data_IF_804462358625
#
_entry.id   IF_804462358625
#
_cell.length_a   1.000
_cell.length_b   1.000
_cell.length_c   1.000
_cell.angle_alpha   90.00
_cell.angle_beta   90.00
_cell.angle_gamma   90.00
#
_symmetry.space_group_name_H-M   'P 1'
#
loop_
_entity.id
_entity.type
_entity.pdbx_description
1 polymer ?
#
# COMPACT_ATOMS: atom_id res chain seq x y z
N UNK A 1 16.48 1.52 -25.22
CA UNK A 1 16.29 0.55 -24.91
C UNK A 1 15.00 0.23 -24.52
N UNK A 2 14.80 -0.93 -24.56
CA UNK A 2 13.12 -1.00 -24.44
C UNK A 2 13.36 -1.92 -22.61
N UNK A 3 12.74 -1.28 -21.68
CA UNK A 3 12.69 -1.75 -20.79
C UNK A 3 11.74 -2.71 -20.35
N UNK A 4 12.51 -3.99 -20.07
CA UNK A 4 12.20 -5.10 -19.84
C UNK A 4 11.44 -5.44 -18.43
N UNK A 5 10.07 -5.98 -18.27
CA UNK A 5 9.39 -5.94 -17.49
C UNK A 5 10.03 -7.13 -16.09
N UNK A 6 10.08 -6.89 -15.17
CA UNK A 6 11.30 -8.13 -14.49
C UNK A 6 10.24 -9.51 -14.19
N UNK A 7 10.63 -10.86 -14.20
CA UNK A 7 10.13 -12.05 -14.94
C UNK A 7 9.03 -12.52 -13.30
N UNK A 8 9.83 -11.91 -12.62
CA UNK A 8 9.23 -12.45 -11.07
C UNK A 8 7.79 -11.65 -10.70
N UNK A 9 7.71 -10.27 -11.14
CA UNK A 9 6.82 -9.30 -11.28
C UNK A 9 5.78 -9.63 -12.21
N UNK A 10 5.87 -10.35 -13.37
CA UNK A 10 4.58 -10.61 -13.83
C UNK A 10 4.45 -11.85 -13.32
N UNK A 11 5.35 -12.95 -12.66
CA UNK A 11 4.70 -14.27 -11.77
C UNK A 11 3.82 -14.23 -10.94
N UNK A 12 4.48 -13.36 -10.05
CA UNK A 12 3.63 -12.40 -9.04
C UNK A 12 2.22 -11.70 -9.25
N UNK A 13 2.12 -11.06 -10.46
CA UNK A 13 1.23 -10.33 -10.68
C UNK A 13 -0.14 -11.52 -11.35
N UNK A 14 0.41 -12.66 -12.11
CA UNK A 14 -0.57 -13.55 -12.70
C UNK A 14 -0.69 -15.02 -11.41
N UNK A 15 0.11 -14.59 -10.27
CA UNK A 15 -0.40 -15.44 -9.07
C UNK A 15 -1.48 -14.63 -8.61
N UNK A 16 -1.55 -12.99 -8.58
CA UNK A 16 -2.89 -12.81 -7.60
C UNK A 16 -1.48 -12.28 -6.89
N UNK A 17 -0.35 -11.85 -6.68
CA UNK A 17 0.43 -11.82 -5.43
C UNK A 17 0.70 -10.47 -5.00
N UNK A 18 0.07 -9.17 -6.14
CA UNK A 18 0.50 -7.76 -6.18
C UNK A 18 -0.11 -7.33 -5.91
N UNK A 19 -0.17 -5.85 -4.88
CA UNK A 19 -0.49 -5.04 -4.66
C UNK A 19 -0.02 -3.29 -4.65
N UNK A 20 -0.76 -2.74 -5.68
CA UNK A 20 -0.26 -1.39 -6.82
C UNK A 20 -0.89 -0.43 -5.09
N UNK A 21 0.54 0.17 -5.46
CA UNK A 21 0.40 1.47 -4.21
C UNK A 21 0.67 3.07 -5.40
N UNK A 22 -0.36 3.73 -5.22
CA UNK A 22 -0.50 4.57 -6.62
C UNK A 22 0.14 6.13 -5.52
N UNK A 23 0.51 6.79 -5.84
CA UNK A 23 0.69 8.28 -5.88
C UNK A 23 0.49 9.26 -6.66
N UNK A 24 0.74 10.39 -6.21
CA UNK A 24 -0.05 11.83 -7.06
C UNK A 24 0.52 11.43 -8.45
N UNK A 25 1.78 11.41 -8.95
CA UNK A 25 2.57 11.13 -9.83
C UNK A 25 1.53 10.26 -10.98
N UNK A 26 0.60 9.55 -10.69
CA UNK A 26 -0.20 8.86 -11.33
C UNK A 26 -1.41 9.66 -12.08
N UNK A 27 -1.98 9.90 -11.14
CA UNK A 27 -3.13 11.30 -11.28
C UNK A 27 -2.39 12.79 -12.32
N UNK A 28 -1.01 12.72 -11.65
CA UNK A 28 -0.75 14.29 -12.38
C UNK A 28 -0.55 14.73 -13.69
N UNK A 29 -0.93 13.40 -14.55
CA UNK A 29 -1.21 13.89 -15.92
C UNK A 29 -2.36 14.94 -16.40
N UNK A 30 -3.79 14.26 -15.07
CA UNK A 30 -4.44 15.32 -15.03
C UNK A 30 -4.32 16.95 -15.04
N UNK A 31 -3.27 17.46 -14.91
CA UNK A 31 -2.56 18.64 -14.59
C UNK A 31 -2.73 18.87 -12.82
N UNK A 32 -2.65 18.47 -12.19
CA UNK A 32 -3.14 17.94 -10.41
C UNK A 32 -1.51 18.71 -10.46
N UNK A 33 -1.68 19.90 -9.46
CA UNK A 33 0.22 20.21 -8.83
C UNK A 33 0.79 19.50 -8.20
N UNK A 34 1.86 19.19 -8.05
CA UNK A 34 2.59 18.77 -6.58
C UNK A 34 2.74 19.79 -5.88
N UNK A 35 3.64 19.24 -4.36
CA UNK A 35 3.73 19.46 -2.93
C UNK A 35 3.84 21.13 -2.94
N UNK A 36 5.02 21.42 -3.88
CA UNK A 36 5.46 23.00 -4.27
C UNK A 36 4.11 24.04 -4.56
N UNK A 37 3.68 23.70 -5.67
CA UNK A 37 2.53 24.33 -6.07
C UNK A 37 1.43 24.33 -5.28
N UNK A 38 0.82 23.39 -4.03
CA UNK A 38 0.02 23.46 -3.34
C UNK A 38 -0.14 23.90 -2.36
N UNK A 39 1.54 24.52 -1.67
CA UNK A 39 1.85 24.80 -0.23
C UNK A 39 2.42 26.48 -1.25
N UNK A 40 2.52 26.58 -1.94
CA UNK A 40 1.69 28.47 -2.45
C UNK A 40 1.32 28.35 -2.65
N UNK A 41 0.01 28.15 -2.99
CA UNK A 41 -1.75 28.10 -2.83
C UNK A 41 -1.92 28.50 -1.59
N UNK A 42 -1.77 27.51 -0.65
CA UNK A 42 -2.09 27.90 0.71
C UNK A 42 -1.41 29.04 1.79
N UNK A 43 -0.06 29.07 1.05
CA UNK A 43 1.11 30.26 1.81
C UNK A 43 -0.40 31.87 1.60
N UNK A 44 -0.92 32.09 0.46
CA UNK A 44 -1.46 32.81 -0.39
C UNK A 44 -2.70 33.03 0.73
N UNK A 45 -2.93 32.13 1.24
CA UNK A 45 -4.37 32.06 2.03
C UNK A 45 -4.13 32.49 3.54
N UNK A 46 -2.79 32.62 3.85
CA UNK A 46 -2.80 33.36 5.26
C UNK A 46 -3.04 34.58 5.06
N UNK A 47 -2.85 35.70 4.49
CA UNK A 47 -3.22 37.25 4.39
C UNK A 47 -4.81 37.10 4.39
N UNK A 48 -5.79 36.58 3.85
CA UNK A 48 -6.89 36.51 3.97
C UNK A 48 -7.14 35.92 5.56
N UNK A 49 -6.84 35.09 5.92
CA UNK A 49 -7.12 34.60 7.21
C UNK A 49 -6.60 35.40 8.45
N UNK A 50 -5.68 36.32 8.16
CA UNK A 50 -5.49 36.92 9.37
C UNK A 50 -5.69 38.50 8.99
N UNK A 51 -5.88 38.95 8.25
CA UNK A 51 -6.57 40.56 7.82
C UNK A 51 -8.34 41.12 8.63
N UNK A 52 -8.87 39.84 9.16
CA UNK A 52 -9.91 40.28 10.08
C UNK A 52 -9.38 39.91 12.25
N UNK A 53 -8.06 39.91 12.32
CA UNK A 53 -8.23 39.68 13.30
C UNK A 53 -7.51 40.50 14.25
N UNK A 54 -7.16 41.79 14.14
CA UNK A 54 -6.78 42.60 14.31
C UNK A 54 -5.08 42.80 13.78
N UNK A 55 -4.43 44.09 14.61
CA UNK A 55 -2.84 44.70 13.96
C UNK A 55 -2.02 43.31 14.94
N UNK A 56 -1.91 42.91 16.11
CA UNK A 56 -0.97 41.62 16.40
C UNK A 56 -0.99 40.43 15.52
N UNK A 57 -2.54 39.76 14.98
CA UNK A 57 -2.56 38.66 14.20
C UNK A 57 -2.00 38.86 13.27
N UNK A 58 -1.94 40.13 12.37
CA UNK A 58 -1.50 40.68 11.30
C UNK A 58 -0.16 40.66 11.16
N UNK A 59 0.23 41.33 12.00
CA UNK A 59 1.86 40.97 12.05
C UNK A 59 2.66 39.24 12.09
N UNK A 60 1.82 38.66 12.65
CA UNK A 60 2.05 37.27 13.01
C UNK A 60 2.02 36.63 12.18
N UNK A 61 0.64 36.60 11.48
CA UNK A 61 0.55 36.59 10.27
C UNK A 61 1.35 36.32 8.94
N UNK A 62 2.16 37.84 8.69
CA UNK A 62 2.99 38.17 7.81
C UNK A 62 4.84 37.71 8.21
N UNK A 63 4.54 37.66 9.64
CA UNK A 63 6.17 36.67 10.15
C UNK A 63 6.00 35.20 9.31
N UNK A 64 5.10 34.50 9.74
CA UNK A 64 4.88 33.24 9.67
C UNK A 64 4.31 32.79 7.90
N UNK A 65 3.84 33.82 7.15
CA UNK A 65 4.15 33.50 5.55
C UNK A 65 5.31 33.77 5.18
N UNK A 66 6.37 34.98 5.67
CA UNK A 66 7.54 34.65 5.57
C UNK A 66 8.37 33.56 5.54
N UNK A 67 8.23 33.14 6.88
CA UNK A 67 9.14 32.13 7.03
C UNK A 67 8.36 30.67 6.32
N UNK A 68 7.08 30.47 5.56
CA UNK A 68 7.11 29.30 5.35
C UNK A 68 6.81 29.62 3.79
N UNK A 69 7.47 30.85 3.12
CA UNK A 69 7.53 30.88 1.89
C UNK A 69 9.26 30.62 1.76
N UNK A 70 10.05 31.22 2.53
CA UNK A 70 11.49 30.52 2.73
C UNK A 70 11.72 29.35 2.94
N UNK A 71 10.58 27.80 3.99
CA UNK A 71 10.67 27.05 3.86
C UNK A 71 10.71 26.35 2.44
N UNK A 72 9.35 26.98 1.51
CA UNK A 72 8.90 26.29 0.43
C UNK A 72 10.16 26.81 -0.88
N UNK A 73 10.74 27.93 -0.57
CA UNK A 73 12.00 27.95 -1.57
C UNK A 73 13.23 27.43 -1.12
N UNK A 74 13.46 27.07 -0.14
CA UNK A 74 14.49 26.10 0.21
C UNK A 74 13.76 24.46 0.23
N UNK A 75 13.03 23.91 -0.46
CA UNK A 75 12.40 22.83 -0.91
C UNK A 75 12.10 22.53 0.41
N UNK A 76 11.74 22.93 1.55
CA UNK A 76 11.47 22.37 3.35
C UNK A 76 10.40 21.72 3.12
N UNK A 77 9.51 20.92 2.15
CA UNK A 77 8.09 21.20 1.98
C UNK A 77 7.76 20.83 3.11
N UNK A 78 7.72 19.67 4.52
CA UNK A 78 6.97 18.88 4.96
C UNK A 78 7.14 20.26 6.34
N UNK A 79 8.01 21.24 6.62
CA UNK A 79 8.47 22.58 7.34
C UNK A 79 7.14 23.34 6.89
N UNK A 80 7.15 23.57 5.82
CA UNK A 80 6.68 24.58 5.42
C UNK A 80 5.15 24.28 5.76
N UNK A 81 5.00 23.39 5.24
CA UNK A 81 3.49 22.40 5.87
C UNK A 81 2.90 23.00 7.03
N UNK A 82 4.11 22.06 8.00
CA UNK A 82 4.00 22.74 9.38
C UNK A 82 2.99 23.75 9.91
N UNK A 83 3.73 24.80 9.29
CA UNK A 83 3.94 26.40 9.47
C UNK A 83 2.47 26.87 8.95
N UNK A 84 2.20 26.58 7.81
CA UNK A 84 0.65 26.60 7.07
C UNK A 84 -0.37 25.87 7.70
N UNK A 85 -0.24 24.68 8.50
CA UNK A 85 -1.08 24.09 9.16
C UNK A 85 -1.26 24.44 10.72
N UNK A 86 -0.18 25.35 11.09
CA UNK A 86 -0.37 25.65 12.00
C UNK A 86 -0.93 27.48 12.20
N UNK A 87 -1.22 27.89 11.24
CA UNK A 87 -1.76 29.17 10.93
C UNK A 87 -3.25 29.13 10.33
N UNK A 88 -3.55 28.17 9.36
CA UNK A 88 -4.84 27.99 8.62
C UNK A 88 -5.69 27.38 9.53
N UNK A 89 -6.64 27.78 9.54
CA UNK A 89 -8.13 26.75 9.89
C UNK A 89 -8.29 25.70 8.95
N UNK A 90 -8.36 23.94 9.45
CA UNK A 90 -8.65 23.02 8.86
C UNK A 90 -9.49 23.59 7.47
N UNK A 91 -10.65 24.13 7.60
CA UNK A 91 -11.95 24.36 6.96
C UNK A 91 -11.18 25.27 5.75
N UNK A 92 -9.97 26.18 6.03
CA UNK A 92 -9.36 26.89 4.58
C UNK A 92 -8.47 26.04 4.14
N UNK A 93 -7.66 25.32 4.50
CA UNK A 93 -7.08 23.66 4.21
C UNK A 93 -7.86 22.97 2.92
N UNK A 94 -8.85 22.55 3.70
CA UNK A 94 -10.30 21.64 2.86
C UNK A 94 -10.52 22.16 1.68
N UNK A 95 -11.04 23.82 1.85
CA UNK A 95 -10.99 24.52 0.68
C UNK A 95 -10.18 24.92 -0.50
N UNK A 96 -8.59 24.91 -0.55
CA UNK A 96 -7.89 24.96 -1.08
C UNK A 96 -7.83 23.82 -1.30
N UNK A 97 -7.58 22.54 -1.04
CA UNK A 97 -7.50 21.14 -1.32
C UNK A 97 -8.67 20.62 -2.21
N UNK A 98 -10.03 20.40 -2.05
CA UNK A 98 -11.04 20.59 -2.97
C UNK A 98 -10.76 21.54 -4.37
N UNK A 99 -10.56 22.86 -4.11
CA UNK A 99 -10.61 23.25 -5.03
C UNK A 99 -8.83 22.81 -6.24
N UNK A 100 -8.39 22.69 -5.33
CA UNK A 100 -6.97 21.89 -6.11
C UNK A 100 -6.85 20.49 -6.46
N UNK A 101 -7.13 20.03 -5.79
CA UNK A 101 -7.89 18.19 -6.28
C UNK A 101 -8.99 17.62 -6.37
N UNK A 102 -10.30 18.32 -6.44
CA UNK A 102 -11.31 17.94 -6.81
C UNK A 102 -11.72 17.27 -7.63
N UNK A 103 -12.24 16.69 -8.12
CA UNK A 103 -12.64 15.99 -9.42
C UNK A 103 -13.16 16.85 -10.70
N UNK A 104 -14.00 17.94 -10.23
CA UNK A 104 -13.70 19.70 -11.34
C UNK A 104 -12.54 19.11 -12.11
N UNK A 105 -11.34 19.27 -11.33
CA UNK A 105 -9.77 19.22 -12.23
C UNK A 105 -9.84 18.28 -13.66
N UNK A 106 -10.11 17.14 -12.74
CA UNK A 106 -10.42 16.35 -14.46
C UNK A 106 -11.32 16.16 -14.93
N UNK A 107 -12.43 16.63 -14.65
CA UNK A 107 -13.67 17.05 -15.96
C UNK A 107 -12.96 18.35 -16.37
N UNK A 108 -12.26 19.20 -16.38
CA UNK A 108 -11.85 20.40 -16.88
C UNK A 108 -10.21 20.38 -17.97
N UNK A 109 -9.09 19.02 -17.27
CA UNK A 109 -8.16 19.36 -17.68
C UNK A 109 -8.58 18.57 -19.54
N UNK A 110 -7.08 19.21 -20.22
CA UNK A 110 -7.39 18.65 -21.30
C UNK A 110 -7.49 17.15 -21.91
N UNK A 111 -8.40 17.29 -23.15
CA UNK A 111 -9.04 16.26 -23.87
C UNK A 111 -7.61 15.14 -23.92
N UNK A 112 -6.61 15.24 -24.41
CA UNK A 112 -5.96 14.32 -24.56
C UNK A 112 -5.18 13.95 -23.22
N UNK A 113 -4.78 14.50 -22.56
CA UNK A 113 -4.45 14.34 -21.11
C UNK A 113 -5.74 12.90 -20.01
N UNK A 114 -6.81 13.78 -20.39
CA UNK A 114 -7.85 12.43 -20.10
C UNK A 114 -8.01 12.00 -19.85
N UNK A 115 -7.97 11.31 -21.98
CA UNK A 115 -7.89 10.11 -22.69
C UNK A 115 -6.51 9.17 -22.21
N UNK A 116 -5.65 9.91 -21.81
CA UNK A 116 -3.98 9.07 -21.44
C UNK A 116 -4.23 8.68 -19.97
N UNK A 117 -5.14 9.66 -19.11
CA UNK A 117 -5.70 8.98 -17.67
C UNK A 117 -6.46 7.90 -17.58
N UNK A 118 -7.68 7.89 -18.65
CA UNK A 118 -8.47 6.62 -18.70
C UNK A 118 -7.79 5.40 -18.85
N UNK A 119 -6.46 5.39 -20.46
CA UNK A 119 -6.00 4.49 -20.75
C UNK A 119 -5.34 4.20 -19.28
N UNK A 120 -4.37 4.72 -18.53
CA UNK A 120 -3.63 4.69 -17.11
C UNK A 120 -4.59 3.95 -16.54
N UNK A 121 -5.84 4.23 -15.95
CA UNK A 121 -6.40 3.49 -15.53
C UNK A 121 -7.19 1.97 -15.85
N UNK A 122 -7.63 1.98 -17.54
CA UNK A 122 -8.31 0.81 -17.33
C UNK A 122 -6.80 -0.26 -17.58
N UNK A 123 -5.46 0.22 -17.54
CA UNK A 123 -4.56 -0.80 -17.61
C UNK A 123 -4.29 -1.32 -16.40
N UNK A 124 -4.30 -0.11 -15.32
CA UNK A 124 -4.56 -0.51 -13.54
C UNK A 124 -5.60 -1.26 -13.35
N UNK A 125 -6.96 -1.21 -13.77
CA UNK A 125 -8.20 -2.29 -13.17
C UNK A 125 -7.80 -3.69 -14.36
N UNK A 126 -7.58 -3.94 -15.01
CA UNK A 126 -7.01 -4.83 -16.46
C UNK A 126 -6.12 -6.03 -15.74
N UNK A 127 -4.92 -5.43 -14.88
CA UNK A 127 -4.00 -5.80 -14.27
C UNK A 127 -4.30 -6.41 -13.11
N UNK A 128 -3.97 -7.88 -13.02
CA UNK A 128 -4.44 -8.94 -11.56
C UNK A 128 -4.33 -8.58 -10.25
N UNK A 129 -3.93 -6.89 -10.11
CA UNK A 129 -4.05 -6.34 -9.08
C UNK A 129 -4.67 -7.41 -7.61
N UNK A 130 -4.23 -7.63 -6.69
CA UNK A 130 -4.92 -8.35 -5.64
C UNK A 130 -5.76 -6.43 -4.83
N UNK A 131 -4.81 -5.81 -4.48
CA UNK A 131 -5.54 -4.79 -4.23
C UNK A 131 -4.50 -3.81 -4.68
N UNK A 132 -5.39 -2.26 -4.31
CA UNK A 132 -4.88 -0.63 -5.05
C UNK A 132 -5.03 0.12 -3.96
N UNK A 133 -3.26 0.66 -3.15
CA UNK A 133 -3.77 1.56 -2.09
C UNK A 133 -2.98 2.79 -2.19
N UNK A 134 -4.16 3.61 -2.18
CA UNK A 134 -3.61 5.05 -2.75
C UNK A 134 -3.46 6.41 -1.47
N UNK A 135 -2.78 7.08 -1.40
CA UNK A 135 -2.48 8.44 -0.94
C UNK A 135 -2.67 9.82 -1.61
N UNK A 136 -3.14 9.97 -2.34
CA UNK A 136 -3.79 10.61 -3.43
C UNK A 136 -5.09 11.64 -2.37
N UNK A 137 -5.25 12.66 -3.08
CA UNK A 137 -6.19 13.11 -2.25
C UNK A 137 -7.67 13.27 -3.32
N UNK A 138 -7.22 13.30 -4.49
CA UNK A 138 -7.93 13.40 -6.02
C UNK A 138 -8.97 12.32 -5.87
N UNK A 139 -10.07 11.94 -6.53
CA UNK A 139 -10.82 10.98 -6.90
C UNK A 139 -10.69 10.36 -8.20
N UNK A 140 -9.85 10.89 -8.22
CA UNK A 140 -9.61 10.57 -10.53
C UNK A 140 -9.60 9.16 -10.73
N UNK A 141 -9.23 8.13 -9.64
CA UNK A 141 -8.88 6.50 -9.75
C UNK A 141 -10.34 6.03 -9.45
N UNK A 142 -11.05 6.70 -8.31
CA UNK A 142 -12.67 5.89 -8.22
C UNK A 142 -13.30 6.65 -9.05
N UNK A 143 -13.43 7.25 -9.55
CA UNK A 143 -14.16 7.88 -10.95
C UNK A 143 -14.09 6.91 -11.45
N UNK A 144 -12.76 6.57 -12.30
CA UNK A 144 -12.76 5.75 -13.66
C UNK A 144 -12.77 4.08 -13.11
N UNK A 145 -12.66 3.73 -11.96
CA UNK A 145 -12.93 2.59 -11.35
C UNK A 145 -14.45 1.75 -11.75
N UNK A 146 -15.42 2.94 -11.14
CA UNK A 146 -17.01 1.99 -11.48
C UNK A 146 -16.99 1.49 -13.19
N UNK A 147 -16.78 2.70 -13.92
CA UNK A 147 -16.44 2.45 -15.42
C UNK A 147 -15.69 1.34 -16.41
N UNK A 148 -14.60 1.40 -15.29
CA UNK A 148 -13.37 0.44 -16.09
C UNK A 148 -12.88 -0.57 -15.42
N UNK A 149 -13.53 -0.86 -14.27
CA UNK A 149 -13.22 -2.37 -13.99
C UNK A 149 -13.77 -3.28 -13.57
N UNK A 150 -13.34 -4.66 -14.81
CA UNK A 150 -14.00 -5.56 -14.79
C UNK A 150 -14.46 -6.21 -13.61
N UNK A 151 -13.79 -6.21 -12.12
CA UNK A 151 -13.93 -6.54 -11.03
C UNK A 151 -14.48 -5.47 -10.08
N UNK A 152 -15.17 -5.96 -9.36
CA UNK A 152 -15.81 -5.31 -7.72
C UNK A 152 -14.51 -5.28 -6.78
N UNK A 153 -14.21 -3.64 -6.61
CA UNK A 153 -13.45 -3.32 -5.75
C UNK A 153 -14.02 -3.55 -4.14
N UNK A 154 -13.84 -4.13 -2.95
CA UNK A 154 -14.24 -3.71 -1.78
C UNK A 154 -13.51 -2.17 -1.45
N UNK A 155 -13.89 -1.22 -1.16
CA UNK A 155 -13.93 0.15 -1.07
C UNK A 155 -13.44 0.66 0.40
N UNK A 156 -12.23 0.66 0.80
CA UNK A 156 -12.04 1.54 2.31
C UNK A 156 -11.09 2.77 2.09
N UNK A 157 -11.57 3.77 3.06
CA UNK A 157 -11.08 5.04 3.54
C UNK A 157 -10.50 5.01 4.81
N UNK A 158 -9.57 5.76 4.76
CA UNK A 158 -9.17 6.16 6.39
C UNK A 158 -8.77 4.92 7.46
N UNK A 159 -8.97 5.27 8.37
CA UNK A 159 -9.17 4.72 9.42
C UNK A 159 -9.91 3.50 9.46
N UNK A 160 -10.40 2.72 9.15
CA UNK A 160 -11.59 1.52 9.01
C UNK A 160 -10.88 0.08 9.97
N UNK A 161 -11.91 -0.22 10.83
CA UNK A 161 -11.74 -1.84 11.41
C UNK A 161 -12.08 -2.76 10.57
N UNK A 162 -12.14 -2.24 9.22
CA UNK A 162 -12.98 -3.37 8.09
C UNK A 162 -11.37 -3.94 7.11
N UNK A 163 -10.16 -3.05 8.08
CA UNK A 163 -8.56 -3.31 6.51
C UNK A 163 -8.60 -4.67 7.10
N UNK A 164 -8.46 -5.02 8.13
CA UNK A 164 -7.91 -6.81 8.34
C UNK A 164 -9.21 -7.73 7.96
N UNK A 165 -10.38 -7.67 7.42
CA UNK A 165 -11.55 -8.20 7.12
C UNK A 165 -11.28 -8.34 5.78
N UNK A 166 -11.02 -6.81 5.18
CA UNK A 166 -10.62 -6.70 3.73
C UNK A 166 -9.28 -7.36 3.21
N UNK A 167 -7.82 -7.23 3.69
CA UNK A 167 -6.83 -7.44 3.66
C UNK A 167 -6.79 -9.04 3.37
N UNK A 168 -7.40 -9.43 4.50
CA UNK A 168 -7.89 -11.30 4.40
C UNK A 168 -8.69 -11.96 3.72
N UNK A 169 -9.69 -11.41 2.65
CA UNK A 169 -10.43 -11.98 1.76
C UNK A 169 -10.12 -11.69 0.17
N UNK A 170 -8.94 -10.41 0.76
CA UNK A 170 -7.90 -10.03 -0.22
C UNK A 170 -7.47 -10.92 -1.92
N UNK A 171 -8.28 -11.47 -3.05
CA UNK A 171 -8.35 -12.18 -3.96
C UNK A 171 -8.49 -11.52 -4.85
N UNK A 172 -8.25 -12.34 -6.35
CA UNK A 172 -8.38 -11.94 -7.65
C UNK A 172 -9.63 -11.47 -7.65
N UNK A 173 -10.90 -12.27 -7.14
CA UNK A 173 -12.26 -12.50 -7.01
C UNK A 173 -12.74 -11.35 -6.53
N UNK A 174 -12.16 -11.18 -5.41
CA UNK A 174 -12.40 -9.85 -4.27
C UNK A 174 -11.08 -8.79 -3.76
N UNK A 175 -11.20 -8.18 -5.03
CA UNK A 175 -9.83 -7.43 -4.79
C UNK A 175 -9.95 -6.01 -4.03
N UNK A 176 -8.93 -5.42 -3.23
CA UNK A 176 -9.51 -4.09 -2.20
C UNK A 176 -8.90 -3.35 -3.23
N UNK A 177 -9.80 -1.79 -2.52
CA UNK A 177 -9.19 -0.14 -2.68
C UNK A 177 -9.16 0.50 -1.62
N UNK A 178 -7.79 0.69 -1.20
CA UNK A 178 -7.74 1.35 -0.10
C UNK A 178 -7.14 2.74 0.21
N UNK A 179 -7.78 3.92 0.51
CA UNK A 179 -7.63 5.46 -0.04
C UNK A 179 -7.13 5.67 1.82
N UNK A 180 -5.98 5.35 1.92
CA UNK A 180 -4.95 5.93 3.45
C UNK A 180 -5.43 7.13 3.97
N UNK A 181 -5.34 7.95 3.15
CA UNK A 181 -5.43 9.05 3.82
C UNK A 181 -6.47 10.14 4.10
N UNK A 182 -7.75 8.81 3.73
CA UNK A 182 -8.70 9.74 3.71
C UNK A 182 -9.75 10.82 2.15
N UNK A 183 -10.90 10.90 2.59
CA UNK A 183 -10.99 11.38 1.18
C UNK A 183 -11.14 13.28 1.66
N UNK A 184 -11.27 14.09 0.11
CA UNK A 184 -11.16 15.27 0.70
C UNK A 184 -13.09 15.97 1.41
N UNK A 185 -13.79 14.86 1.51
CA UNK A 185 -14.87 14.97 2.07
C UNK A 185 -14.70 14.56 3.78
N UNK A 186 -14.19 13.22 3.59
CA UNK A 186 -14.11 12.57 5.11
C UNK A 186 -12.89 12.27 5.25
N UNK A 187 -12.39 12.64 6.81
CA UNK A 187 -10.27 11.67 7.35
C UNK A 187 -9.94 13.14 7.27
N UNK A 188 -8.54 13.08 7.90
CA UNK A 188 -7.92 13.75 8.84
C UNK A 188 -7.27 14.51 7.27
N UNK A 189 -6.90 15.91 7.70
CA UNK A 189 -5.91 16.54 6.35
C UNK A 189 -4.42 16.23 6.94
N UNK A 190 -4.17 15.15 5.30
CA UNK A 190 -2.13 14.98 5.82
C UNK A 190 -1.80 15.57 5.11
N UNK A 191 -1.15 17.19 5.56
CA UNK A 191 -0.31 17.60 4.75
C UNK A 191 0.87 17.95 5.69
N UNK A 192 1.07 17.98 6.99
CA UNK A 192 1.87 18.14 7.48
C UNK A 192 3.25 16.67 8.01
N UNK A 193 4.73 16.80 8.81
CA UNK A 193 5.05 15.83 9.20
C UNK A 193 4.44 15.08 10.42
N UNK A 194 3.83 15.81 11.31
CA UNK A 194 2.86 15.25 12.24
C UNK A 194 1.61 14.63 11.80
N UNK A 195 1.08 14.95 11.12
CA UNK A 195 0.09 14.44 10.42
C UNK A 195 0.48 12.78 10.13
N UNK A 196 1.68 12.80 8.97
CA UNK A 196 2.14 11.83 8.58
C UNK A 196 2.12 11.10 9.29
N UNK A 197 3.75 11.19 10.62
CA UNK A 197 3.61 10.46 11.78
C UNK A 197 2.40 10.20 12.57
N UNK A 198 1.36 10.85 12.76
CA UNK A 198 0.14 10.26 13.37
C UNK A 198 -0.43 8.92 12.74
N UNK A 199 -0.47 9.37 11.30
CA UNK A 199 -1.33 8.05 10.23
C UNK A 199 -0.38 6.21 10.37
N UNK A 200 1.44 7.16 9.90
CA UNK A 200 2.28 6.04 9.63
C UNK A 200 2.48 5.24 10.46
N UNK A 201 3.32 6.34 12.15
CA UNK A 201 3.48 5.80 13.27
C UNK A 201 3.18 5.38 14.06
N UNK A 202 1.67 6.05 14.27
CA UNK A 202 1.00 5.95 15.60
C UNK A 202 -0.01 5.34 15.63
N UNK A 203 -0.52 5.26 14.32
CA UNK A 203 -1.91 4.08 14.06
C UNK A 203 -1.86 2.81 13.83
N UNK A 204 -2.23 1.82 14.96
CA UNK A 204 -1.86 0.31 14.71
C UNK A 204 -2.49 -0.21 14.09
N UNK A 205 -3.74 0.47 13.25
CA UNK A 205 -4.22 -0.49 12.39
C UNK A 205 -3.89 -0.26 10.81
N UNK A 206 -3.69 1.39 10.57
CA UNK A 206 -2.60 1.27 9.10
C UNK A 206 -1.16 1.08 9.43
N UNK A 207 -1.07 0.90 10.02
CA UNK A 207 0.62 -0.47 10.41
C UNK A 207 0.91 -1.36 10.45
N UNK A 208 -0.27 -2.15 11.25
CA UNK A 208 -0.55 -2.76 11.01
C UNK A 208 -0.74 -4.00 9.32
N UNK A 209 -1.70 -2.98 9.23
CA UNK A 209 -2.34 -3.43 7.33
C UNK A 209 -1.07 -3.56 6.63
N UNK A 210 -0.68 -2.42 6.55
CA UNK A 210 0.77 -2.03 5.63
C UNK A 210 1.55 -3.52 6.01
N UNK A 211 2.34 -3.44 7.16
CA UNK A 211 3.19 -4.68 7.67
C UNK A 211 2.57 -6.21 6.94
N UNK A 212 1.45 -6.16 6.95
CA UNK A 212 0.66 -7.45 6.79
C UNK A 212 0.77 -7.55 5.13
N UNK A 213 0.59 -6.16 4.54
CA UNK A 213 0.71 -6.29 2.79
C UNK A 213 1.48 -6.19 2.74
N UNK A 214 2.97 -5.59 2.92
CA UNK A 214 4.48 -6.12 2.73
C UNK A 214 4.50 -7.44 3.22
N UNK A 215 4.08 -8.13 3.46
CA UNK A 215 4.47 -9.24 4.13
C UNK A 215 3.84 -10.46 3.23
N UNK A 216 2.51 -10.75 2.95
CA UNK A 216 1.64 -11.29 2.22
C UNK A 216 1.77 -10.85 0.31
N UNK A 217 2.33 -9.87 0.09
CA UNK A 217 1.92 -9.62 -1.35
C UNK A 217 3.50 -8.65 -1.97
N UNK A 218 3.75 -8.80 -3.18
CA UNK A 218 4.55 -7.92 -3.60
C UNK A 218 3.68 -6.31 -3.65
N UNK A 219 4.73 -5.42 -2.91
CA UNK A 219 3.86 -3.85 -3.20
C UNK A 219 4.64 -3.65 -4.95
N UNK A 220 3.92 -2.74 -5.66
CA UNK A 220 4.34 -2.14 -6.67
C UNK A 220 4.30 -0.87 -6.95
N UNK A 221 5.15 0.13 -6.63
CA UNK A 221 4.94 1.60 -6.33
C UNK A 221 4.91 1.93 -7.52
N UNK A 222 3.69 3.25 -7.90
CA UNK A 222 3.50 3.39 -9.05
C UNK A 222 3.14 5.17 -8.92
N UNK A 223 4.30 5.90 -9.57
CA UNK A 223 3.87 7.36 -9.26
C UNK A 223 4.09 8.02 -7.66
N UNK A 224 4.66 7.04 -7.04
CA UNK A 224 5.15 7.69 -5.91
C UNK A 224 6.46 7.90 -5.76
N UNK A 225 6.93 8.75 -4.53
CA UNK A 225 7.96 9.87 -4.56
C UNK A 225 8.71 8.78 -3.33
N UNK A 226 7.81 7.37 -2.84
CA UNK A 226 8.49 6.36 -2.00
C UNK A 226 8.91 7.33 -0.75
N UNK A 227 7.66 7.43 -0.15
CA UNK A 227 8.12 7.98 1.21
C UNK A 227 8.96 7.05 2.38
N UNK A 228 9.89 8.26 2.66
CA UNK A 228 10.68 7.56 4.00
C UNK A 228 10.44 6.27 4.99
N UNK A 229 8.70 6.38 5.42
CA UNK A 229 8.64 6.24 6.37
C UNK A 229 7.89 4.51 5.77
N UNK A 230 7.71 4.54 4.64
CA UNK A 230 6.99 3.18 3.75
C UNK A 230 8.49 2.46 3.35
N UNK A 231 9.40 2.85 2.89
CA UNK A 231 10.42 2.30 3.14
C UNK A 231 11.75 1.80 4.51
N UNK A 232 11.51 2.82 5.41
CA UNK A 232 11.45 2.37 6.79
C UNK A 232 10.84 0.88 7.27
N UNK A 233 9.63 1.07 7.34
CA UNK A 233 8.54 0.15 7.58
C UNK A 233 8.83 -1.20 6.90
N UNK A 234 9.59 -1.58 5.72
CA UNK A 234 10.19 -2.08 4.47
C UNK A 234 11.12 -3.00 4.79
N UNK A 235 12.30 -1.49 5.53
CA UNK A 235 13.31 -2.03 6.17
C UNK A 235 13.41 -3.01 7.29
N UNK A 236 12.27 -3.06 7.92
CA UNK A 236 12.12 -3.17 9.74
C UNK A 236 11.55 -4.50 9.32
N UNK A 237 10.96 -5.19 8.37
CA UNK A 237 10.20 -5.90 7.96
C UNK A 237 11.03 -6.98 7.78
N UNK A 238 12.28 -6.66 6.94
CA UNK A 238 13.22 -7.35 5.79
C UNK A 238 14.38 -7.86 7.62
N UNK A 239 14.20 -6.69 8.38
CA UNK A 239 15.38 -7.27 9.18
C UNK A 239 14.71 -8.10 10.23
N UNK A 240 13.38 -8.04 10.48
CA UNK A 240 12.73 -8.86 11.36
C UNK A 240 12.23 -10.37 11.21
N UNK A 241 12.53 -10.24 9.73
CA UNK A 241 12.31 -11.60 8.99
C UNK A 241 13.18 -12.14 7.90
N UNK A 242 14.63 -11.59 8.48
CA UNK A 242 15.73 -11.80 7.28
C UNK A 242 15.60 -11.80 5.97
N UNK A 243 15.75 -10.88 5.48
CA UNK A 243 15.04 -10.76 4.38
C UNK A 243 14.46 -11.66 3.69
N UNK A 244 13.43 -12.37 4.32
CA UNK A 244 12.70 -13.43 4.07
C UNK A 244 11.03 -12.85 3.90
N UNK A 245 10.92 -12.18 2.84
CA UNK A 245 9.68 -11.56 2.68
C UNK A 245 9.46 -10.92 1.26
N UNK A 246 8.15 -10.82 0.31
CA UNK A 246 8.01 -10.81 -1.29
C UNK A 246 8.79 -9.41 -1.68
N UNK A 247 9.44 -9.74 -2.73
CA UNK A 247 10.32 -8.40 -3.14
C UNK A 247 9.22 -7.24 -3.49
N UNK A 248 9.68 -6.11 -3.82
CA UNK A 248 8.64 -4.91 -3.99
C UNK A 248 9.79 -4.48 -5.31
N UNK A 249 8.40 -3.99 -5.91
CA UNK A 249 8.72 -3.26 -7.23
C UNK A 249 8.47 -1.63 -7.01
N UNK A 250 9.44 -0.42 -7.87
CA UNK A 250 8.99 0.96 -7.60
C UNK A 250 9.53 1.39 -9.68
N UNK A 251 8.30 1.71 -10.39
CA UNK A 251 8.35 2.39 -11.62
C UNK A 251 9.27 3.73 -11.36
N UNK A 252 10.54 4.14 -11.62
CA UNK A 252 10.75 5.82 -11.39
C UNK A 252 11.12 6.06 -12.74
N UNK A 253 11.03 7.35 -13.21
CA UNK A 253 12.06 7.63 -14.53
C UNK A 253 13.67 8.17 -14.60
N UNK A 254 14.11 7.53 -15.24
CA UNK A 254 15.60 7.73 -15.35
C UNK A 254 15.97 8.79 -15.63
N UNK A 255 16.84 9.34 -14.30
CA UNK A 255 17.56 10.71 -13.99
C UNK A 255 18.73 9.92 -12.69
N UNK A 256 19.73 10.46 -13.01
CA UNK A 256 21.14 10.25 -12.56
C UNK A 256 20.78 10.31 -10.54
N UNK A 257 19.62 10.99 -10.09
CA UNK A 257 19.55 10.48 -8.92
C UNK A 257 18.72 9.09 -8.54
N UNK A 258 17.20 8.57 -9.44
CA UNK A 258 17.25 7.77 -8.85
C UNK A 258 17.45 6.76 -9.86
N UNK A 259 18.48 6.29 -10.75
CA UNK A 259 19.50 5.61 -10.90
C UNK A 259 20.33 5.30 -9.20
N UNK A 260 21.18 6.08 -9.10
CA UNK A 260 21.88 5.89 -7.65
C UNK A 260 20.42 5.83 -6.18
N UNK A 261 19.28 6.20 -6.27
CA UNK A 261 18.47 5.59 -5.42
C UNK A 261 18.07 3.98 -6.09
N UNK A 262 17.77 3.82 -6.87
CA UNK A 262 17.59 2.49 -7.06
C UNK A 262 18.60 1.59 -6.62
N UNK A 263 19.95 1.56 -6.79
CA UNK A 263 20.71 0.72 -6.06
C UNK A 263 20.75 0.89 -4.37
N UNK A 264 20.33 1.83 -4.37
CA UNK A 264 20.22 2.02 -2.14
C UNK A 264 18.80 1.80 -2.02
N UNK A 265 17.71 1.78 -3.19
CA UNK A 265 16.49 0.86 -2.61
C UNK A 265 16.74 -0.14 -2.39
N UNK A 266 16.96 -1.21 -3.80
CA UNK A 266 17.42 -2.51 -3.67
C UNK A 266 17.99 -3.10 -2.49
N UNK A 267 19.25 -2.46 -2.40
CA UNK A 267 19.97 -2.93 -1.63
C UNK A 267 19.39 -3.04 0.08
N UNK A 268 19.02 -1.49 0.52
CA UNK A 268 18.16 -1.67 1.72
C UNK A 268 17.00 -1.92 2.10
N UNK A 269 15.93 -1.88 1.03
CA UNK A 269 14.72 -2.10 1.16
C UNK A 269 14.25 -3.14 0.41
N UNK A 270 15.07 -4.24 -0.38
CA UNK A 270 14.51 -5.22 -1.36
C UNK A 270 13.60 -4.75 -2.46
N UNK A 271 13.72 -3.28 -3.11
CA UNK A 271 12.81 -3.07 -3.88
C UNK A 271 13.64 -2.50 -4.94
N UNK A 272 13.12 -3.38 -6.10
CA UNK A 272 13.38 -3.32 -7.50
C UNK A 272 12.73 -1.99 -8.19
N UNK A 273 14.02 -1.36 -8.56
CA UNK A 273 13.26 -0.33 -9.93
C UNK A 273 13.16 -0.82 -11.59
N UNK A 274 12.35 -0.72 -11.86
CA UNK A 274 11.77 -0.72 -13.35
C UNK A 274 11.97 1.35 -13.45
N UNK A 275 13.43 1.48 -14.61
CA UNK A 275 13.45 2.79 -14.56
C UNK A 275 13.11 3.19 -16.29
N UNK A 276 12.34 3.81 -16.21
CA UNK A 276 11.66 4.52 -17.81
C UNK A 276 12.23 5.60 -18.35
N UNK A 277 12.34 5.64 -19.72
CA UNK A 277 12.64 7.32 -20.70
C UNK A 277 11.34 8.55 -20.27
N UNK A 278 12.24 9.81 -19.18
CA UNK A 278 11.11 10.67 -19.18
C UNK A 278 11.81 11.79 -19.61
N UNK A 279 12.46 11.99 -20.75
CA UNK A 279 13.33 12.66 -21.29
C UNK A 279 12.36 14.35 -22.03
N UNK A 280 11.22 13.97 -22.12
CA UNK A 280 10.01 14.80 -22.57
C UNK A 280 9.47 15.21 -20.96
N UNK A 281 9.86 14.79 -20.28
CA UNK A 281 8.99 15.28 -18.98
C UNK A 281 7.71 14.91 -19.02
N UNK A 282 6.50 14.43 -20.07
CA UNK A 282 5.16 14.01 -19.88
C UNK A 282 4.65 12.39 -19.47
N UNK A 283 5.82 12.00 -19.13
CA UNK A 283 6.06 10.52 -18.64
C UNK A 283 5.33 9.46 -19.11
N UNK A 284 5.01 9.71 -20.96
CA UNK A 284 4.53 8.95 -21.68
C UNK A 284 4.79 7.09 -21.65
N UNK A 285 6.33 6.83 -21.21
CA UNK A 285 6.86 5.03 -21.14
C UNK A 285 6.33 4.79 -19.81
N UNK A 286 5.74 5.51 -18.76
CA UNK A 286 4.89 4.99 -17.68
C UNK A 286 3.67 4.50 -18.28
N UNK A 287 2.87 5.28 -19.01
CA UNK A 287 1.79 5.05 -19.84
C UNK A 287 1.94 3.17 -20.52
N UNK A 288 2.76 3.51 -21.21
CA UNK A 288 3.62 2.44 -22.07
C UNK A 288 3.93 0.72 -20.86
N UNK A 289 4.55 1.16 -19.93
CA UNK A 289 4.65 0.28 -18.83
C UNK A 289 3.38 -0.11 -18.58
N UNK A 290 2.49 0.61 -18.01
CA UNK A 290 1.58 -0.41 -17.84
C UNK A 290 0.20 -0.87 -18.54
N UNK A 291 0.68 -1.03 -19.70
CA UNK A 291 -0.13 -1.63 -20.44
C UNK A 291 0.45 -2.60 -21.11
N UNK A 292 2.03 -3.06 -20.73
CA UNK A 292 2.87 -3.92 -21.47
C UNK A 292 2.38 -4.73 -20.18
N UNK A 293 2.49 -4.15 -18.81
CA UNK A 293 2.27 -4.88 -17.58
C UNK A 293 1.02 -5.70 -17.82
N UNK A 294 -0.08 -4.96 -18.18
CA UNK A 294 -1.40 -5.62 -18.25
C UNK A 294 -1.65 -6.58 -18.88
N UNK A 295 -0.94 -6.28 -20.39
CA UNK A 295 -0.92 -7.84 -20.83
C UNK A 295 -0.30 -8.77 -21.31
N UNK A 296 1.48 -8.21 -20.18
CA UNK A 296 1.76 -9.42 -19.75
C UNK A 296 1.41 -10.52 -18.65
N UNK A 297 0.88 -9.76 -17.84
CA UNK A 297 0.11 -10.64 -16.59
C UNK A 297 -1.25 -11.50 -16.97
N UNK A 298 -2.02 -10.65 -17.90
CA UNK A 298 -3.34 -11.46 -18.52
C UNK A 298 -2.96 -12.13 -19.19
N UNK A 299 -1.98 -12.25 -19.90
CA UNK A 299 -1.55 -14.04 -20.35
C UNK A 299 -0.81 -14.70 -20.07
N UNK A 300 -0.34 -14.17 -19.21
CA UNK A 300 -0.07 -15.56 -17.73
C UNK A 300 -0.67 -15.86 -17.00
N UNK A 301 -1.35 -15.00 -16.35
CA UNK A 301 -2.72 -15.65 -16.02
C UNK A 301 -3.86 -16.67 -16.18
N UNK A 302 -3.89 -16.71 -17.72
CA UNK A 302 -4.57 -17.68 -19.14
C UNK A 302 -4.02 -18.95 -18.59
N UNK A 303 -3.00 -18.76 -19.35
CA UNK A 303 -2.01 -19.96 -19.35
C UNK A 303 -1.98 -20.83 -17.70
N UNK A 304 -1.31 -20.12 -16.74
CA UNK A 304 -1.98 -20.53 -15.33
C UNK A 304 -3.63 -21.12 -15.16
N UNK A 305 -4.30 -20.49 -15.25
CA UNK A 305 -5.74 -21.33 -14.89
C UNK A 305 -6.18 -22.09 -16.03
N UNK A 306 -5.47 -22.56 -17.31
CA UNK A 306 -5.16 -24.36 -17.75
C UNK A 306 -4.85 -25.23 -17.27
N UNK A 307 -3.60 -24.86 -16.25
CA UNK A 307 -3.05 -26.06 -15.45
C UNK A 307 -3.44 -25.98 -13.83
N UNK A 308 -4.41 -26.63 -13.47
CA UNK A 308 -4.58 -26.80 -11.92
C UNK A 308 -3.43 -27.09 -11.33
N UNK A 309 -2.73 -26.18 -10.66
CA UNK A 309 -1.46 -26.11 -9.55
C UNK A 309 -2.09 -25.71 -8.18
N UNK A 310 -1.62 -26.31 -7.87
CA UNK A 310 -1.80 -26.39 -5.88
C UNK A 310 -0.83 -25.33 -5.52
N UNK A 311 -1.35 -24.19 -4.83
CA UNK A 311 -0.16 -22.81 -4.16
C UNK A 311 0.71 -23.57 -3.32
N UNK A 312 2.17 -23.73 -3.30
CA UNK A 312 2.88 -23.86 -2.88
C UNK A 312 3.94 -23.19 -3.00
N UNK A 313 4.22 -22.37 -1.64
CA UNK A 313 5.50 -21.07 -1.45
C UNK A 313 6.69 -22.03 -1.88
N UNK A 314 7.12 -22.93 -2.45
CA UNK A 314 8.28 -23.54 -2.54
C UNK A 314 8.82 -22.67 -3.00
N UNK A 315 8.84 -21.99 -3.88
CA UNK A 315 9.82 -21.10 -4.69
C UNK A 315 11.10 -20.16 -4.15
N UNK A 316 10.47 -19.95 -3.02
CA UNK A 316 11.32 -18.44 -2.60
C UNK A 316 12.21 -19.18 -1.55
N UNK A 317 12.26 -20.10 -0.50
CA UNK A 317 12.95 -20.57 0.41
C UNK A 317 14.04 -21.58 0.59
N UNK A 318 15.02 -21.54 0.43
CA UNK A 318 16.41 -22.05 0.58
C UNK A 318 16.48 -23.04 2.36
N UNK A 319 15.63 -22.03 3.13
CA UNK A 319 16.24 -22.53 4.45
C UNK A 319 15.20 -24.18 4.92
N UNK A 320 15.94 -25.15 5.46
CA UNK A 320 15.02 -26.05 6.21
C UNK A 320 13.94 -25.53 7.50
N UNK A 321 12.80 -26.43 6.99
CA UNK A 321 11.55 -25.91 8.18
C UNK A 321 11.98 -25.80 9.99
N UNK A 322 12.62 -26.58 9.94
CA UNK A 322 13.09 -26.38 11.60
C UNK A 322 13.74 -25.46 11.74
N UNK A 323 14.25 -24.49 10.58
CA UNK A 323 15.35 -23.39 11.17
C UNK A 323 14.14 -22.08 11.36
N UNK A 324 13.19 -22.53 10.26
CA UNK A 324 12.03 -21.54 10.12
C UNK A 324 11.24 -21.38 11.33
N UNK A 325 11.23 -22.60 11.76
CA UNK A 325 10.39 -22.82 13.23
C UNK A 325 11.25 -21.88 14.59
N UNK A 326 12.92 -21.91 14.52
CA UNK A 326 13.54 -21.48 15.75
C UNK A 326 13.35 -19.77 15.69
N UNK A 327 13.36 -19.35 14.49
CA UNK A 327 12.87 -18.10 14.40
C UNK A 327 11.66 -16.99 14.83
N UNK A 328 10.42 -17.73 14.39
CA UNK A 328 9.10 -17.57 14.86
C UNK A 328 9.24 -17.22 16.42
N UNK A 329 8.41 -16.30 16.92
CA UNK A 329 7.82 -16.09 18.01
C UNK A 329 6.99 -16.75 18.86
N UNK A 330 7.01 -16.84 20.53
CA UNK A 330 6.31 -17.63 21.09
C UNK A 330 4.86 -17.47 20.36
N UNK A 331 4.40 -16.84 20.25
CA UNK A 331 2.69 -16.03 19.45
C UNK A 331 2.43 -17.04 18.52
N UNK A 332 3.46 -16.94 17.63
CA UNK A 332 3.38 -17.61 15.98
C UNK A 332 3.16 -19.18 16.11
N UNK A 333 4.08 -19.62 17.38
CA UNK A 333 3.86 -20.92 17.31
C UNK A 333 3.06 -21.14 18.31
N UNK A 334 2.13 -20.48 18.61
CA UNK A 334 0.92 -20.83 19.80
C UNK A 334 -0.07 -20.88 18.67
N UNK A 335 -0.04 -20.18 17.82
CA UNK A 335 -1.01 -19.87 16.06
C UNK A 335 -0.83 -21.37 15.61
N UNK A 336 0.45 -21.73 15.22
CA UNK A 336 0.55 -22.81 14.79
C UNK A 336 -0.01 -23.79 15.51
N UNK A 337 0.33 -24.26 16.47
CA UNK A 337 -0.14 -24.73 17.71
C UNK A 337 -1.84 -25.12 17.70
N UNK A 338 -2.45 -23.74 17.71
CA UNK A 338 -3.81 -24.13 17.34
C UNK A 338 -4.44 -24.56 16.18
N UNK A 339 -4.04 -24.05 14.90
CA UNK A 339 -4.46 -24.69 13.69
C UNK A 339 -4.26 -25.94 13.47
N UNK A 340 -2.58 -26.88 14.65
CA UNK A 340 -2.73 -28.00 14.16
C UNK A 340 -3.14 -29.10 15.04
N UNK A 341 -4.11 -28.51 15.91
CA UNK A 341 -4.91 -29.40 16.68
C UNK A 341 -6.57 -29.30 16.03
N UNK A 342 -6.54 -28.58 15.22
CA UNK A 342 -7.93 -28.45 14.37
C UNK A 342 -8.18 -29.83 13.73
N UNK A 343 -9.54 -30.49 13.48
CA UNK A 343 -9.91 -31.28 12.75
C UNK A 343 -9.33 -31.42 10.90
N UNK A 344 -8.37 -32.14 10.54
CA UNK A 344 -7.74 -32.23 9.60
C UNK A 344 -6.27 -31.01 9.52
N UNK A 345 -5.87 -30.38 10.35
CA UNK A 345 -5.22 -29.76 10.74
C UNK A 345 -5.28 -28.23 9.98
N UNK A 346 -6.58 -28.09 9.86
CA UNK A 346 -6.78 -27.03 8.92
C UNK A 346 -8.08 -26.10 9.59
N UNK A 347 -8.13 -24.61 9.07
CA UNK A 347 -9.01 -23.40 9.49
C UNK A 347 -9.27 -23.10 8.17
N UNK A 348 -10.63 -22.90 8.24
CA UNK A 348 -11.08 -22.27 7.17
C UNK A 348 -11.01 -20.77 7.48
N UNK A 349 -10.82 -20.30 6.19
CA UNK A 349 -10.85 -18.58 5.96
C UNK A 349 -11.74 -18.03 6.43
N UNK A 350 -12.87 -18.30 6.08
CA UNK A 350 -14.23 -17.79 6.83
C UNK A 350 -14.22 -17.61 8.21
N UNK A 351 -13.98 -18.80 8.71
CA UNK A 351 -13.87 -19.09 10.12
C UNK A 351 -12.90 -18.37 10.86
N UNK A 352 -12.06 -17.87 10.21
CA UNK A 352 -10.51 -16.98 10.61
C UNK A 352 -11.29 -15.45 10.58
N UNK A 353 -12.26 -15.27 9.57
CA UNK A 353 -13.09 -13.79 9.56
C UNK A 353 -14.11 -13.44 10.25
N UNK A 354 -14.96 -14.84 10.71
CA UNK A 354 -16.00 -14.69 12.15
C UNK A 354 -15.09 -14.31 13.14
N UNK A 355 -14.64 -14.73 13.08
CA UNK A 355 -13.22 -14.48 14.39
C UNK A 355 -12.78 -12.98 14.45
N UNK A 356 -13.19 -12.28 13.27
CA UNK A 356 -12.49 -10.62 13.06
C UNK A 356 -13.91 -10.27 13.49
N UNK A 357 -14.94 -10.53 13.43
CA UNK A 357 -15.89 -9.60 13.54
C UNK A 357 -16.80 -9.83 15.71
N UNK A 358 -16.36 -11.41 16.39
CA UNK A 358 -16.64 -10.51 17.48
C UNK A 358 -15.95 -9.92 18.75
N UNK A 359 -15.17 -9.26 17.99
CA UNK A 359 -14.18 -8.61 19.25
C UNK A 359 -13.91 -9.55 20.57
N UNK A 360 -13.50 -10.76 20.09
CA UNK A 360 -12.73 -11.41 21.42
C UNK A 360 -11.71 -11.72 21.60
N UNK A 361 -11.22 -11.85 22.65
CA UNK A 361 -9.99 -12.23 23.02
C UNK A 361 -9.64 -13.63 22.70
N UNK A 362 -8.88 -13.90 22.05
CA UNK A 362 -8.77 -15.76 21.45
C UNK A 362 -8.27 -16.32 22.40
N UNK A 363 -7.58 -15.94 22.93
CA UNK A 363 -6.32 -16.59 23.84
C UNK A 363 -6.78 -15.97 25.40
N UNK A 364 -7.29 -16.47 26.38
CA UNK A 364 -7.46 -16.29 27.85
C UNK A 364 -6.18 -16.67 28.95
N UNK A 365 -4.68 -16.47 28.39
CA UNK A 365 -3.56 -17.31 28.97
C UNK A 365 -3.05 -15.75 29.36
N UNK A 366 -2.06 -15.33 30.37
CA UNK A 366 -1.57 -13.87 31.19
C UNK A 366 -0.54 -13.91 30.30
N UNK A 367 0.07 -14.81 28.92
CA UNK A 367 1.20 -14.76 28.12
C UNK A 367 0.63 -14.39 26.53
N UNK A 368 -0.63 -14.46 26.04
CA UNK A 368 -0.94 -14.53 25.18
C UNK A 368 -2.24 -13.70 24.34
N UNK A 369 -2.40 -12.57 25.02
CA UNK A 369 -3.27 -11.40 24.35
C UNK A 369 -2.96 -11.44 22.99
N UNK A 370 -4.01 -11.71 22.16
CA UNK A 370 -3.68 -11.49 20.57
C UNK A 370 -5.32 -11.42 20.13
N UNK A 371 -5.31 -10.80 19.94
CA UNK A 371 -6.46 -10.15 19.08
C UNK A 371 -6.85 -10.30 17.64
N UNK A 372 -7.90 -10.57 17.27
CA UNK A 372 -8.31 -10.95 15.56
C UNK A 372 -7.76 -10.49 14.71
N UNK A 373 -7.23 -9.68 14.46
CA UNK A 373 -6.55 -8.81 13.40
C UNK A 373 -5.21 -8.83 13.87
N UNK A 374 -4.34 -9.35 14.72
CA UNK A 374 -3.72 -10.10 15.13
C UNK A 374 -2.96 -11.06 14.49
N UNK A 375 -4.39 -12.25 15.03
CA UNK A 375 -3.83 -13.42 14.25
C UNK A 375 -4.05 -13.37 12.96
N UNK A 376 -4.93 -13.05 12.51
CA UNK A 376 -5.22 -12.90 10.91
C UNK A 376 -3.50 -12.65 10.38
N UNK A 377 -2.85 -11.62 10.73
CA UNK A 377 -1.74 -11.30 10.00
C UNK A 377 -0.83 -12.38 10.38
N UNK A 378 -0.61 -13.14 11.58
CA UNK A 378 -0.09 -13.90 11.69
C UNK A 378 -0.13 -14.85 11.04
N UNK A 379 -1.21 -15.30 11.33
CA UNK A 379 -1.37 -16.45 9.84
C UNK A 379 -0.99 -16.40 8.75
N UNK A 380 -1.24 -15.19 8.22
CA UNK A 380 -0.80 -14.71 6.83
C UNK A 380 0.96 -14.50 6.71
N UNK A 381 1.64 -14.46 7.62
CA UNK A 381 3.29 -14.14 7.73
C UNK A 381 3.67 -15.93 7.79
N UNK A 382 2.93 -16.54 8.83
CA UNK A 382 3.41 -18.53 9.06
C UNK A 382 3.04 -19.22 7.51
N UNK A 383 2.19 -18.33 6.53
CA UNK A 383 1.99 -19.12 5.35
C UNK A 383 3.13 -19.08 4.13
N UNK A 384 3.45 -17.61 4.10
CA UNK A 384 4.30 -16.72 3.35
C UNK A 384 5.97 -17.26 3.71
N UNK A 385 6.56 -17.76 5.57
CA UNK A 385 7.47 -18.34 5.67
C UNK A 385 6.90 -20.31 5.14
N UNK A 386 6.53 -20.23 4.79
CA UNK A 386 6.00 -21.85 4.15
C UNK A 386 5.97 -22.92 5.42
N UNK A 387 5.16 -22.30 6.60
CA UNK A 387 5.06 -23.27 7.97
C UNK A 387 3.76 -23.21 7.89
N UNK A 388 3.10 -22.79 6.92
CA UNK A 388 1.51 -22.82 6.60
C UNK A 388 0.91 -22.67 5.36
N UNK A 389 0.47 -23.33 4.61
CA UNK A 389 -0.01 -23.92 3.57
C UNK A 389 -1.38 -23.16 3.47
N UNK A 390 -1.64 -22.23 2.23
CA UNK A 390 -3.06 -21.58 1.85
C UNK A 390 -3.94 -22.71 0.76
N UNK A 391 -4.71 -23.35 0.80
CA UNK A 391 -5.41 -24.55 -0.16
C UNK A 391 -6.74 -23.86 -0.61
N UNK A 392 -6.85 -23.58 -2.12
CA UNK A 392 -8.60 -23.71 -2.47
C UNK A 392 -8.76 -25.00 -2.45
N UNK A 393 -9.80 -25.21 -2.20
CA UNK A 393 -10.53 -26.84 -1.93
C UNK A 393 -11.34 -26.67 -3.24
N UNK A 394 -12.48 -25.50 -3.16
CA UNK A 394 -13.32 -25.18 -4.30
C UNK A 394 -13.04 -23.74 -4.28
N UNK A 395 -13.27 -23.25 -5.84
CA UNK A 395 -13.69 -22.00 -6.15
C UNK A 395 -14.01 -21.31 -4.94
N UNK A 396 -13.19 -20.31 -4.16
CA UNK A 396 -13.82 -19.48 -3.24
C UNK A 396 -13.78 -19.72 -1.93
N UNK A 397 -13.19 -21.30 -1.45
CA UNK A 397 -13.39 -22.07 -0.36
C UNK A 397 -12.08 -22.00 0.35
N UNK A 398 -11.29 -21.72 0.71
CA UNK A 398 -9.57 -21.40 0.70
C UNK A 398 -9.68 -21.74 2.61
N UNK A 399 -9.04 -22.84 2.65
CA UNK A 399 -8.04 -23.19 4.24
C UNK A 399 -7.04 -23.25 4.05
N UNK A 400 -6.24 -22.79 5.08
CA UNK A 400 -5.01 -22.66 6.24
C UNK A 400 -4.82 -24.19 6.45
N UNK A 401 -3.52 -25.09 5.80
CA UNK A 401 -3.32 -25.69 6.20
C UNK A 401 -1.92 -26.31 7.45
N UNK A 402 -1.40 -26.86 8.27
CA UNK A 402 -0.72 -27.13 9.03
C UNK A 402 0.08 -28.97 8.37
N UNK A 403 1.39 -28.49 8.02
CA UNK A 403 2.13 -29.65 7.49
C UNK A 403 2.32 -30.75 8.48
N UNK A 404 2.33 -32.14 8.28
CA UNK A 404 2.80 -33.14 9.40
C UNK A 404 4.50 -32.72 9.39
N UNK A 405 5.08 -32.12 8.67
CA UNK A 405 6.32 -31.63 9.30
C UNK A 405 6.46 -30.97 10.20
N UNK A 406 5.46 -29.71 9.92
CA UNK A 406 5.24 -28.32 10.97
C UNK A 406 4.87 -29.25 12.44
N UNK A 407 3.80 -29.65 12.35
CA UNK A 407 2.98 -30.68 13.54
C UNK A 407 4.44 -31.36 13.91
N UNK A 408 5.23 -32.11 13.37
CA UNK A 408 6.18 -33.17 13.79
C UNK A 408 7.12 -32.18 14.83
N UNK A 409 7.84 -30.80 14.30
CA UNK A 409 8.47 -30.14 14.88
C UNK A 409 8.09 -29.19 16.39
N UNK A 410 6.23 -28.93 16.46
CA UNK A 410 5.66 -28.30 17.07
C UNK A 410 5.71 -29.38 18.38
N UNK A 411 5.68 -30.46 18.38
CA UNK A 411 5.51 -31.59 18.99
C UNK A 411 7.17 -31.78 19.51
N UNK A 412 8.06 -32.14 19.14
CA UNK A 412 9.65 -31.85 19.41
C UNK A 412 9.99 -30.78 20.17
N UNK A 413 8.99 -29.76 20.10
CA UNK A 413 9.86 -28.36 20.90
C UNK A 413 8.67 -28.28 22.20
N UNK A 414 7.94 -28.97 22.63
CA UNK A 414 6.84 -29.21 23.90
C UNK A 414 7.31 -30.41 24.32
N UNK A 415 7.97 -31.37 23.82
CA UNK A 415 8.85 -32.62 24.88
C UNK A 415 10.37 -31.67 24.94
#
# INVERSE_FOLDING_TARGET
MSTSLPDNLLTDLAAGRVVAYLGAGFTAVCGLPGWGRLLERLINEIDRATSFKGANSKARGATLKLAAQKALDAKQFSYCASLVQSTLQEATIRDVLNQTFGLQQYHECAEPDRMRMKRRALSLFRTPFVGVITTNYDQVVEELMVPLSPRRFTRVVGLDASLGTVLFKASEREPFFFKMHGTLETGPVVLSTESYDRIYLADPVIRNFLSATMLRYAPLFIGCSLEDQIVALRRQLLLDFKGVIPPAYAILPLSPENEARSEWLENYAQINVILYDNKKGAHQELDKILEDLSEAASNRAQIRNGRAITRSVRGYLGEAIAERMLSIGTRNRAILTFIASRPGKKIEQSTVVQLLDASETLFEDSLLELNAEEFVYRVMFLHQIGLVDEIEETPGRVVYAVTDEVSRQLAKAAS
#
